data_IF_094208001445
#
_entry.id   IF_094208001445
#
_cell.length_a   1.000
_cell.length_b   1.000
_cell.length_c   1.000
_cell.angle_alpha   90.00
_cell.angle_beta   90.00
_cell.angle_gamma   90.00
#
_symmetry.space_group_name_H-M   'P 1'
#
loop_
_entity.id
_entity.type
_entity.pdbx_description
1 polymer ?
#
# COMPACT_ATOMS: atom_id res chain seq x y z
N UNK A 1 26.06 8.10 -4.29
CA UNK A 1 25.37 8.50 -3.74
C UNK A 1 24.26 8.45 -5.80
N UNK A 2 23.56 7.30 -5.85
CA UNK A 2 22.74 7.34 -7.04
C UNK A 2 21.98 8.32 -7.69
N UNK A 3 22.35 9.04 -8.57
CA UNK A 3 21.40 10.00 -8.74
C UNK A 3 20.37 9.69 -9.55
N UNK A 4 19.26 9.18 -9.25
CA UNK A 4 18.25 8.69 -9.78
C UNK A 4 17.64 9.34 -11.09
N UNK A 5 18.48 9.69 -11.99
CA UNK A 5 17.92 10.37 -13.11
C UNK A 5 16.72 10.17 -13.35
N UNK A 6 15.90 10.92 -13.13
CA UNK A 6 14.51 10.83 -13.05
C UNK A 6 13.63 10.65 -14.26
N UNK A 7 13.55 9.52 -14.54
CA UNK A 7 12.42 9.33 -15.98
C UNK A 7 11.16 9.89 -15.12
N UNK A 8 10.85 11.01 -16.13
CA UNK A 8 9.49 11.63 -16.38
C UNK A 8 8.43 10.78 -16.67
N UNK A 9 8.50 9.78 -17.19
CA UNK A 9 8.01 8.85 -17.62
C UNK A 9 7.59 8.02 -16.68
N UNK A 10 8.01 7.05 -15.97
CA UNK A 10 7.52 6.65 -14.62
C UNK A 10 7.03 7.11 -13.84
N UNK A 11 7.80 8.81 -13.31
CA UNK A 11 6.77 9.26 -12.84
C UNK A 11 5.55 9.74 -12.53
N UNK A 12 5.13 10.62 -14.00
CA UNK A 12 3.88 10.48 -14.39
C UNK A 12 2.87 9.16 -14.10
N UNK A 13 3.45 7.81 -14.99
CA UNK A 13 2.36 6.80 -14.46
C UNK A 13 2.27 6.79 -13.19
N UNK A 14 3.45 6.61 -12.40
CA UNK A 14 3.09 6.49 -10.90
C UNK A 14 1.86 7.69 -10.42
N UNK A 15 2.07 8.85 -10.54
CA UNK A 15 1.31 9.91 -10.50
C UNK A 15 -0.08 9.83 -10.74
N UNK A 16 -0.51 9.59 -11.64
CA UNK A 16 -1.93 9.44 -12.61
C UNK A 16 -3.05 7.97 -11.79
N UNK A 17 -1.82 6.96 -12.02
CA UNK A 17 -2.13 5.66 -10.97
C UNK A 17 -2.82 6.23 -9.66
N UNK A 18 -2.11 6.60 -9.38
CA UNK A 18 -2.11 7.13 -7.69
C UNK A 18 -3.06 8.47 -7.60
N UNK A 19 -3.15 9.01 -9.04
CA UNK A 19 -4.33 10.11 -8.80
C UNK A 19 -5.99 9.27 -9.08
N UNK A 20 -6.12 8.47 -10.05
CA UNK A 20 -7.29 7.61 -10.17
C UNK A 20 -7.68 7.28 -9.10
N UNK A 21 -6.32 6.29 -8.48
CA UNK A 21 -7.03 5.46 -7.31
C UNK A 21 -7.15 5.68 -6.11
N UNK A 22 -6.98 7.31 -5.63
CA UNK A 22 -7.09 8.20 -5.22
C UNK A 22 -8.82 8.86 -4.87
N UNK A 23 -9.37 8.50 -5.76
CA UNK A 23 -10.54 8.87 -6.65
C UNK A 23 -11.57 7.69 -6.44
N UNK A 24 -11.06 6.35 -6.37
CA UNK A 24 -11.88 5.22 -6.62
C UNK A 24 -12.70 4.93 -5.60
N UNK A 25 -13.37 4.04 -5.55
CA UNK A 25 -14.87 3.27 -4.60
C UNK A 25 -13.75 3.11 -3.42
N UNK A 26 -12.68 2.44 -2.88
CA UNK A 26 -11.77 1.80 -1.95
C UNK A 26 -11.83 2.81 -0.89
N UNK A 27 -12.66 2.31 0.39
CA UNK A 27 -12.64 3.60 1.76
C UNK A 27 -10.71 3.78 1.83
N UNK A 28 -10.36 4.58 2.13
CA UNK A 28 -9.06 5.09 2.58
C UNK A 28 -8.73 4.59 3.63
N UNK A 29 -9.60 3.81 4.65
CA UNK A 29 -9.24 2.96 5.62
C UNK A 29 -8.08 2.11 5.14
N UNK A 30 -8.88 1.19 4.25
CA UNK A 30 -8.81 -0.15 3.25
C UNK A 30 -7.49 0.11 2.60
N UNK A 31 -7.47 1.34 1.77
CA UNK A 31 -6.41 1.88 1.24
C UNK A 31 -4.82 1.59 1.68
N UNK A 32 -5.13 1.83 3.40
CA UNK A 32 -4.46 2.34 4.35
C UNK A 32 -3.64 0.79 4.48
N UNK A 33 -4.44 -0.03 4.62
CA UNK A 33 -4.30 -1.34 5.08
C UNK A 33 -3.30 -1.90 4.33
N UNK A 34 -4.03 -2.20 2.90
CA UNK A 34 -3.14 -2.17 1.73
C UNK A 34 -1.49 -1.92 1.91
N UNK A 35 -1.64 -0.61 1.95
CA UNK A 35 0.03 0.18 1.67
C UNK A 35 0.55 -0.41 3.08
N UNK A 36 0.52 -0.75 4.08
CA UNK A 36 1.02 -1.23 4.83
C UNK A 36 1.51 -2.26 4.64
N UNK A 37 0.65 -3.21 4.52
CA UNK A 37 1.06 -4.92 4.43
C UNK A 37 1.89 -4.92 3.35
N UNK A 38 2.01 -4.36 2.06
CA UNK A 38 3.04 -4.47 0.90
C UNK A 38 3.99 -3.59 1.40
N UNK A 39 4.03 -2.44 2.05
CA UNK A 39 5.40 -1.94 2.71
C UNK A 39 6.27 -2.52 3.75
N UNK A 40 5.59 -3.24 4.67
CA UNK A 40 5.92 -4.53 5.29
C UNK A 40 6.84 -5.60 4.78
N UNK A 41 5.84 -6.06 3.96
CA UNK A 41 6.88 -7.59 2.82
C UNK A 41 7.97 -6.95 2.24
N UNK A 42 8.19 -5.74 1.25
CA UNK A 42 8.88 -5.51 1.23
C UNK A 42 10.23 -4.90 2.02
N UNK A 43 10.17 -4.85 3.22
CA UNK A 43 10.93 -4.17 3.98
C UNK A 43 11.20 -3.20 3.82
N UNK A 44 10.25 -1.94 3.74
CA UNK A 44 10.43 -0.67 3.16
C UNK A 44 10.04 0.35 4.25
N UNK A 45 10.95 0.29 5.68
CA UNK A 45 10.26 1.55 6.33
C UNK A 45 10.17 2.93 5.98
N UNK A 46 10.95 2.88 5.20
CA UNK A 46 9.94 4.80 4.88
C UNK A 46 8.59 4.66 4.49
N UNK A 47 8.12 3.75 3.93
CA UNK A 47 6.78 3.83 3.38
C UNK A 47 6.12 3.21 4.32
N UNK A 48 6.22 2.47 4.94
CA UNK A 48 5.67 2.01 6.52
C UNK A 48 5.44 2.74 7.21
N UNK A 49 6.19 3.54 7.29
CA UNK A 49 5.81 5.44 8.63
C UNK A 49 5.24 5.87 7.35
N UNK A 50 5.17 6.67 6.22
CA UNK A 50 4.37 6.88 5.46
C UNK A 50 3.14 6.62 6.07
N UNK A 51 2.92 5.83 5.29
CA UNK A 51 1.27 4.79 5.53
C UNK A 51 0.74 4.38 6.79
N UNK A 52 1.41 4.04 8.04
CA UNK A 52 1.20 4.67 9.59
C UNK A 52 0.91 5.96 9.82
N UNK A 53 1.28 6.94 9.54
CA UNK A 53 0.82 8.61 9.43
C UNK A 53 -0.80 8.31 8.72
N UNK A 54 -0.93 8.37 7.35
CA UNK A 54 -2.27 7.99 6.41
C UNK A 54 -3.13 7.30 7.18
N UNK A 55 -2.87 5.84 7.74
CA UNK A 55 -3.62 5.12 8.01
C UNK A 55 -4.37 5.45 9.27
N UNK A 56 -3.37 5.99 10.40
CA UNK A 56 -3.99 7.13 11.34
C UNK A 56 -5.04 8.05 11.24
N UNK A 57 -4.51 8.99 9.75
CA UNK A 57 -5.71 10.35 9.92
C UNK A 57 -6.52 9.60 8.92
N UNK A 58 -6.75 8.43 8.68
CA UNK A 58 -7.89 7.47 8.32
C UNK A 58 -8.88 6.58 9.04
N UNK A 59 -8.42 7.18 10.32
CA UNK A 59 -9.25 6.68 11.51
C UNK A 59 -8.81 5.45 11.85
N UNK A 60 -7.48 4.75 11.68
CA UNK A 60 -7.07 3.36 12.27
C UNK A 60 -6.46 3.50 13.70
N UNK A 61 -6.93 2.54 14.47
CA UNK A 61 -5.87 2.57 15.77
C UNK A 61 -5.09 1.33 15.52
N UNK A 62 -3.58 1.93 16.48
CA UNK A 62 -2.87 1.20 16.52
C UNK A 62 -2.79 -0.15 16.49
N UNK A 63 -3.64 -0.81 17.18
CA UNK A 63 -3.48 -2.30 16.89
C UNK A 63 -4.01 -3.10 15.49
N UNK A 64 -4.84 -2.10 15.12
CA UNK A 64 -5.42 -2.27 13.35
C UNK A 64 -4.04 -1.80 12.47
N UNK A 65 -3.43 -1.00 12.40
CA UNK A 65 -1.91 -1.06 11.95
C UNK A 65 -1.28 -1.89 12.02
N UNK A 66 -1.18 -2.40 13.58
CA UNK A 66 0.26 -3.42 13.79
C UNK A 66 -0.49 -4.88 12.89
N UNK A 67 -2.08 -5.13 12.94
CA UNK A 67 -2.49 -6.41 12.40
C UNK A 67 -2.30 -6.35 10.47
N UNK A 68 -2.44 -4.95 9.98
CA UNK A 68 -2.57 -4.42 8.64
C UNK A 68 -1.43 -4.75 8.16
N UNK A 69 -0.22 -4.40 8.41
CA UNK A 69 1.32 -5.00 8.25
C UNK A 69 1.51 -6.66 8.00
N UNK A 70 0.58 -7.50 8.85
CA UNK A 70 0.31 -8.93 8.42
C UNK A 70 -0.75 -9.24 8.00
N UNK A 71 -1.03 -8.37 6.80
CA UNK A 71 -2.36 -9.02 5.70
C UNK A 71 -3.83 -9.02 6.83
N UNK A 72 -4.14 -8.63 7.96
CA UNK A 72 -4.80 -8.98 8.49
C UNK A 72 -5.03 -7.93 8.82
N UNK A 73 -6.66 -8.20 9.70
CA UNK A 73 -7.57 -6.92 10.02
C UNK A 73 -8.45 -7.36 11.33
N UNK A 74 -9.06 -6.60 12.38
CA UNK A 74 -9.73 -7.00 13.51
C UNK A 74 -11.62 -7.11 12.78
N UNK A 75 -11.78 -6.15 11.81
CA UNK A 75 -12.70 -6.38 11.01
C UNK A 75 -13.11 -7.84 9.77
N UNK A 76 -13.88 -8.44 10.41
CA UNK A 76 -14.43 -9.61 9.22
C UNK A 76 -13.97 -9.45 7.96
N UNK A 77 -14.67 -7.86 7.11
CA UNK A 77 -15.21 -7.68 5.92
C UNK A 77 -13.47 -7.66 5.01
N UNK A 78 -12.95 -6.92 6.14
CA UNK A 78 -11.12 -6.08 5.76
C UNK A 78 -10.41 -7.58 5.70
N UNK A 79 -10.21 -8.64 6.62
CA UNK A 79 -9.50 -9.89 6.68
C UNK A 79 -9.79 -10.77 5.79
N UNK A 80 -11.05 -11.12 4.95
CA UNK A 80 -10.92 -11.88 3.74
C UNK A 80 -10.54 -10.74 2.76
N UNK A 81 -10.61 -9.38 2.45
CA UNK A 81 -9.73 -8.96 1.07
C UNK A 81 -8.42 -9.07 1.39
N UNK A 82 -7.63 -8.77 2.59
CA UNK A 82 -6.36 -8.87 3.28
C UNK A 82 -6.05 -9.98 2.71
N UNK A 83 -6.77 -11.26 3.29
CA UNK A 83 -6.27 -12.65 2.88
C UNK A 83 -6.30 -13.07 1.56
N UNK A 84 -7.21 -12.44 0.55
CA UNK A 84 -7.35 -13.01 -0.93
C UNK A 84 -6.11 -12.12 -1.41
N UNK A 85 -5.70 -10.96 -1.05
CA UNK A 85 -4.88 -10.24 -1.92
C UNK A 85 -3.15 -10.56 -1.13
N UNK A 86 -2.74 -11.64 -0.13
CA UNK A 86 -1.73 -12.03 0.66
C UNK A 86 -1.63 -13.04 -0.70
N UNK A 87 -2.47 -13.64 -0.63
CA UNK A 87 -2.92 -15.16 -1.42
C UNK A 87 -2.20 -14.46 -2.80
N UNK A 88 -2.69 -13.59 -2.97
CA UNK A 88 -2.36 -12.87 -4.59
C UNK A 88 -0.38 -13.03 -4.93
N UNK A 89 -0.69 -11.88 -3.26
CA UNK A 89 0.96 -11.28 -3.45
C UNK A 89 2.23 -11.87 -3.02
N UNK A 90 1.91 -13.38 -2.48
CA UNK A 90 2.77 -14.21 -2.35
C UNK A 90 3.04 -15.97 -3.49
N UNK A 91 2.44 -15.64 -4.33
CA UNK A 91 1.88 -16.82 -4.86
C UNK A 91 2.73 -16.47 -6.51
N UNK A 92 3.63 -17.17 -6.90
CA UNK A 92 4.19 -17.39 -8.26
C UNK A 92 2.81 -17.90 -9.31
N UNK A 93 1.70 -17.41 -9.80
CA UNK A 93 0.15 -18.07 -10.32
C UNK A 93 -0.83 -17.34 -9.65
N UNK A 94 -2.07 -18.25 -9.70
CA UNK A 94 -3.28 -18.01 -9.38
C UNK A 94 -3.70 -18.37 -8.18
N UNK A 95 -4.20 -17.45 -7.16
CA UNK A 95 -4.37 -17.53 -5.76
C UNK A 95 -5.68 -19.10 -6.15
N UNK A 96 -5.75 -19.63 -4.98
CA UNK A 96 -6.99 -20.33 -4.97
C UNK A 96 -8.33 -19.64 -5.08
N UNK A 97 -9.07 -20.26 -5.64
CA UNK A 97 -10.58 -19.38 -6.21
C UNK A 97 -11.28 -18.69 -5.15
N UNK A 98 -11.23 -19.97 -3.70
CA UNK A 98 -12.00 -19.67 -2.98
C UNK A 98 -12.00 -18.40 -1.89
N UNK A 99 -10.54 -18.19 -1.96
CA UNK A 99 -10.62 -16.57 -1.50
C UNK A 99 -11.19 -15.76 -2.18
N UNK A 100 -10.96 -15.64 -2.99
CA UNK A 100 -12.11 -14.43 -4.01
C UNK A 100 -13.78 -14.99 -4.09
N UNK A 101 -14.38 -16.02 -4.09
CA UNK A 101 -15.13 -16.19 -3.18
C UNK A 101 -15.85 -15.81 -1.95
N UNK A 102 -14.46 -15.89 -1.13
CA UNK A 102 -14.58 -15.89 0.46
C UNK A 102 -15.25 -14.29 0.23
N UNK A 103 -14.63 -13.01 -0.08
CA UNK A 103 -14.18 -11.92 -0.35
C UNK A 103 -15.44 -10.93 -0.54
N UNK A 104 -15.86 -12.11 -1.51
CA UNK A 104 -17.07 -11.68 -2.34
C UNK A 104 -18.62 -11.93 -1.84
N UNK A 105 -18.61 -13.02 -0.63
CA UNK A 105 -19.56 -13.87 0.26
C UNK A 105 -19.74 -12.37 1.84
N UNK A 106 -18.87 -11.57 1.79
CA UNK A 106 -18.66 -10.57 2.69
C UNK A 106 -18.80 -9.07 1.91
N UNK A 107 -19.34 -8.90 0.94
CA UNK A 107 -20.10 -8.20 0.26
C UNK A 107 -19.04 -6.93 -0.21
N UNK A 108 -17.56 -7.67 -0.56
CA UNK A 108 -16.82 -7.06 -1.26
C UNK A 108 -17.33 -6.84 -2.88
N UNK A 109 -17.57 -5.90 -3.32
CA UNK A 109 -17.86 -6.10 -5.50
C UNK A 109 -16.82 -6.12 -5.99
N UNK A 110 -16.76 -6.64 -7.26
CA UNK A 110 -15.73 -6.93 -8.25
C UNK A 110 -14.85 -5.47 -8.92
N UNK A 111 -16.13 -4.21 -8.35
CA UNK A 111 -14.79 -3.10 -8.51
C UNK A 111 -14.13 -2.42 -7.88
N UNK A 112 -14.80 -3.03 -6.42
CA UNK A 112 -13.45 -2.69 -5.16
C UNK A 112 -12.63 -3.71 -5.19
N UNK A 113 -12.98 -4.74 -5.39
CA UNK A 113 -11.42 -6.32 -5.49
C UNK A 113 -10.18 -5.63 -6.37
N UNK A 114 -11.04 -5.70 -7.68
CA UNK A 114 -9.88 -4.57 -8.73
C UNK A 114 -9.40 -3.28 -8.03
N UNK A 115 -9.89 -2.69 -7.40
CA UNK A 115 -9.44 -1.59 -7.11
C UNK A 115 -8.51 -2.07 -5.93
N UNK A 116 -8.70 -2.83 -5.57
CA UNK A 116 -7.92 -3.12 -4.49
C UNK A 116 -6.20 -3.87 -4.91
N UNK A 117 -6.95 -5.08 -5.86
CA UNK A 117 -5.41 -5.12 -6.47
C UNK A 117 -4.64 -4.10 -7.58
N UNK A 118 -5.37 -3.32 -7.89
CA UNK A 118 -4.34 -1.90 -8.33
C UNK A 118 -3.67 -1.00 -7.31
N UNK A 119 -4.53 -1.21 -5.94
CA UNK A 119 -3.83 -0.98 -4.59
C UNK A 119 -2.11 -1.44 -4.61
N UNK A 120 -2.25 -2.67 -4.43
CA UNK A 120 -1.02 -3.19 -4.01
C UNK A 120 -0.08 -3.40 -5.06
N UNK A 121 -0.34 -3.13 -6.59
CA UNK A 121 0.49 -2.84 -7.52
C UNK A 121 1.02 -1.53 -7.31
N UNK A 122 0.17 -0.26 -7.11
CA UNK A 122 0.54 0.86 -6.51
C UNK A 122 1.63 1.27 -5.13
N UNK A 123 1.28 0.14 -4.45
CA UNK A 123 2.22 0.53 -3.07
C UNK A 123 3.56 -0.61 -3.58
N UNK A 124 3.37 -1.37 -4.40
CA UNK A 124 4.58 -2.80 -4.75
C UNK A 124 5.21 -1.25 -5.87
N UNK A 125 4.72 -0.97 -6.91
CA UNK A 125 5.58 -0.10 -7.60
C UNK A 125 6.05 1.43 -6.51
N UNK A 126 5.53 1.64 -5.51
CA UNK A 126 6.39 2.63 -4.55
C UNK A 126 7.27 2.37 -3.94
N UNK A 127 7.53 1.24 -3.43
CA UNK A 127 8.36 0.38 -2.71
C UNK A 127 9.62 -0.22 -3.11
N UNK A 128 9.78 -0.03 -4.89
CA UNK A 128 10.82 -0.45 -5.31
C UNK A 128 11.26 0.77 -6.05
N UNK A 129 10.79 1.77 -6.96
CA UNK A 129 11.17 3.24 -6.60
C UNK A 129 11.98 3.53 -5.38
N UNK A 130 11.32 3.62 -4.05
CA UNK A 130 11.53 4.04 -2.69
C UNK A 130 12.98 3.48 -2.49
N UNK A 131 13.25 1.78 -2.33
CA UNK A 131 14.33 1.12 -2.86
C UNK A 131 15.67 1.71 -3.86
N UNK A 132 14.94 1.46 -4.71
CA UNK A 132 15.69 1.74 -5.89
C UNK A 132 16.62 3.38 -5.45
N UNK A 133 16.16 4.67 -5.21
CA UNK A 133 16.22 5.49 -5.12
C UNK A 133 17.18 5.64 -3.89
N UNK A 134 17.04 4.81 -2.92
CA UNK A 134 18.38 4.21 -1.52
C UNK A 134 17.39 5.29 -0.78
N UNK A 135 16.16 5.19 -0.54
CA UNK A 135 15.59 6.94 0.46
C UNK A 135 16.22 6.50 2.00
N UNK A 136 16.11 7.03 2.87
CA UNK A 136 16.37 7.12 4.24
C UNK A 136 15.27 6.55 4.86
N UNK A 137 15.59 5.45 5.71
CA UNK A 137 15.00 4.48 6.33
C UNK A 137 14.93 4.86 7.83
N UNK A 138 15.49 5.60 7.69
CA UNK A 138 15.76 6.54 9.68
C UNK A 138 15.06 8.06 9.31
N UNK A 139 13.71 8.04 9.61
CA UNK A 139 13.46 9.60 9.48
C UNK A 139 13.36 10.56 10.21
N UNK A 140 14.05 9.92 11.26
CA UNK A 140 14.80 10.92 12.48
C UNK A 140 16.45 11.62 12.10
N UNK A 141 16.86 11.11 11.21
CA UNK A 141 18.08 11.60 10.17
C UNK A 141 17.81 13.00 9.86
N UNK A 142 18.26 14.31 10.51
CA UNK A 142 18.07 15.42 10.11
C UNK A 142 18.25 15.70 8.86
N UNK A 143 19.13 15.06 8.75
CA UNK A 143 19.93 15.59 7.15
C UNK A 143 18.78 15.13 5.56
N UNK A 144 18.17 14.55 6.26
CA UNK A 144 17.07 14.05 5.45
C UNK A 144 16.08 14.54 4.93
N UNK A 145 15.01 15.94 6.13
CA UNK A 145 14.38 16.37 6.01
C UNK A 145 13.92 17.09 4.74
N UNK A 146 13.19 16.64 3.67
CA UNK A 146 12.73 17.70 2.13
C UNK A 146 13.28 19.08 2.97
N UNK A 147 13.98 20.00 2.30
CA UNK A 147 13.82 21.96 2.67
C UNK A 147 13.23 21.78 1.08
N UNK A 148 11.47 21.69 1.58
CA UNK A 148 10.56 22.10 0.56
C UNK A 148 9.29 22.15 1.18
N UNK A 149 9.64 23.32 2.31
CA UNK A 149 8.65 23.80 2.89
C UNK A 149 9.50 25.44 2.13
N UNK A 150 9.09 25.54 0.91
CA UNK A 150 10.04 27.37 0.54
C UNK A 150 9.59 26.96 -1.14
N UNK A 151 8.57 26.88 -1.76
CA UNK A 151 7.73 27.66 -2.43
C UNK A 151 6.22 28.35 -3.08
#
# INVERSE_FOLDING_TARGET
MARCRSSPAALRAFARMRHELRGGVLPAATRARIALAVAEDRGDPYSIAQHAKTARTAGLGLDEISRARSWSSADPREEALLTFLKALFEVDGRPAHHLLEEAREVDWSDEEILEAVAQVALNEFQSLMANAAALPQDQSDPSVLPSAAAA
#
